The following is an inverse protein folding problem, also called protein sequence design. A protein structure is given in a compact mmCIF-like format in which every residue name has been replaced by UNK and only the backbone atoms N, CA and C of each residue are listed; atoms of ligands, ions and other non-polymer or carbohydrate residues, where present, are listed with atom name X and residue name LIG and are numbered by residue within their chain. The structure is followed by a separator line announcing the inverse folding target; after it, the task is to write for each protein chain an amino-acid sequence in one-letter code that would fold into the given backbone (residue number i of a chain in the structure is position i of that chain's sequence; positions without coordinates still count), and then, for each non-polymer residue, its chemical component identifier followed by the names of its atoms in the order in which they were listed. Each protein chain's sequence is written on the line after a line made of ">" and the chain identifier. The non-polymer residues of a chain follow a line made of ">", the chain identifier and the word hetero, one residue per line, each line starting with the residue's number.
data_IF_435347586662
#
_entry.id   IF_435347586662
#
_cell.length_a   1.000
_cell.length_b   1.000
_cell.length_c   1.000
_cell.angle_alpha   90.00
_cell.angle_beta   90.00
_cell.angle_gamma   90.00
#
_symmetry.space_group_name_H-M   'P 1'
#
loop_
_entity.id
_entity.type
_entity.pdbx_description
1 polymer ?
#
# COMPACT_ATOMS: atom_id res chain seq x y z
N UNK A 1 12.90 22.87 16.18
CA UNK A 1 11.97 22.12 15.57
C UNK A 1 11.38 20.52 16.46
N UNK A 2 10.44 20.44 16.59
CA UNK A 2 9.67 19.43 17.50
C UNK A 2 9.94 17.84 16.67
N UNK A 3 10.57 17.20 17.60
CA UNK A 3 10.68 15.68 17.50
C UNK A 3 9.78 14.81 17.42
N UNK A 4 9.61 14.37 16.06
CA UNK A 4 9.02 13.40 15.64
C UNK A 4 9.04 12.18 17.05
N UNK A 5 8.06 11.50 17.96
CA UNK A 5 7.97 10.42 18.58
C UNK A 5 7.32 9.35 18.25
N UNK A 6 7.98 8.11 18.04
CA UNK A 6 7.74 6.71 17.61
C UNK A 6 6.15 6.50 18.47
N UNK A 7 6.46 6.79 19.98
CA UNK A 7 5.19 6.47 20.63
C UNK A 7 3.93 6.95 19.76
N UNK A 8 3.91 7.68 19.26
CA UNK A 8 2.37 8.11 18.52
C UNK A 8 2.55 6.83 17.96
N UNK A 9 2.62 5.95 17.21
CA UNK A 9 2.73 5.05 16.12
C UNK A 9 2.63 3.66 16.76
N UNK A 10 3.16 3.60 18.28
CA UNK A 10 3.03 2.18 19.26
C UNK A 10 1.77 1.63 18.99
N UNK A 11 0.80 1.94 19.57
CA UNK A 11 -0.90 1.33 19.58
C UNK A 11 -0.51 0.30 18.04
N UNK A 12 -0.53 0.93 17.07
CA UNK A 12 -0.42 0.28 15.17
C UNK A 12 0.55 -0.64 15.62
N UNK A 13 1.59 -0.45 16.33
CA UNK A 13 3.16 -1.41 16.17
C UNK A 13 2.51 -2.61 16.97
N UNK A 14 1.98 -2.06 18.15
CA UNK A 14 1.18 -3.35 19.05
C UNK A 14 0.53 -4.30 18.65
N UNK A 15 -0.61 -3.66 17.64
CA UNK A 15 -1.65 -4.50 16.84
C UNK A 15 -0.91 -5.18 16.08
N UNK A 16 0.18 -4.95 14.69
CA UNK A 16 0.64 -5.60 13.79
C UNK A 16 1.19 -7.00 14.48
N UNK A 17 2.00 -6.85 15.64
CA UNK A 17 2.75 -7.57 16.59
C UNK A 17 1.83 -8.60 16.87
N UNK A 18 0.78 -8.21 17.76
CA UNK A 18 -0.46 -9.11 18.35
C UNK A 18 -1.16 -10.27 16.87
N UNK A 19 -0.93 -9.06 15.85
CA UNK A 19 -1.91 -9.93 14.70
C UNK A 19 -0.45 -10.98 14.12
N UNK A 20 0.07 -10.98 14.24
CA UNK A 20 1.95 -11.90 13.42
C UNK A 20 2.06 -13.03 15.00
N UNK A 21 1.68 -12.54 15.90
CA UNK A 21 1.81 -13.67 17.13
C UNK A 21 0.75 -14.43 16.73
N UNK A 22 -0.39 -13.79 16.72
CA UNK A 22 -1.47 -14.79 16.38
C UNK A 22 -1.69 -15.66 15.59
N UNK A 23 -1.23 -15.26 14.02
CA UNK A 23 -1.16 -16.54 13.00
C UNK A 23 0.04 -17.19 13.30
N UNK A 24 1.24 -16.80 14.00
CA UNK A 24 1.98 -17.94 14.15
C UNK A 24 1.22 -18.78 15.21
N UNK A 25 0.81 -18.61 16.10
CA UNK A 25 -0.36 -19.41 17.12
C UNK A 25 -0.78 -20.63 16.40
N UNK A 26 -1.68 -20.06 15.95
CA UNK A 26 -2.64 -20.62 15.10
C UNK A 26 -1.66 -21.78 13.94
N UNK A 27 -1.26 -21.14 13.21
CA UNK A 27 -0.42 -21.86 12.25
C UNK A 27 0.79 -23.21 13.01
N UNK A 28 0.95 -23.01 14.44
CA UNK A 28 1.41 -24.23 14.71
C UNK A 28 0.34 -24.98 15.07
N UNK A 29 -1.15 -24.75 15.70
CA UNK A 29 -1.92 -25.90 15.98
C UNK A 29 -2.79 -26.31 14.90
N UNK A 30 -1.87 -25.70 13.68
CA UNK A 30 -2.71 -26.76 12.51
C UNK A 30 -4.00 -26.14 11.94
N UNK A 31 -4.75 -25.29 12.69
CA UNK A 31 -6.41 -24.45 12.36
C UNK A 31 -6.41 -24.25 11.30
N UNK A 32 -6.12 -24.65 10.54
CA UNK A 32 -6.23 -23.18 8.99
C UNK A 32 -7.03 -23.12 8.54
N UNK A 33 -8.02 -23.14 8.44
CA UNK A 33 -9.87 -23.02 8.37
C UNK A 33 -10.02 -21.70 9.42
N UNK A 34 -9.51 -22.17 10.79
CA UNK A 34 -9.96 -20.98 11.55
C UNK A 34 -9.09 -19.86 11.37
N UNK A 35 -7.74 -20.05 10.79
CA UNK A 35 -6.66 -18.69 10.39
C UNK A 35 -6.80 -17.95 9.80
N UNK A 36 -7.36 -19.09 8.77
CA UNK A 36 -8.15 -17.97 7.65
C UNK A 36 -9.29 -17.29 7.40
N UNK A 37 -10.28 -17.93 8.10
CA UNK A 37 -11.57 -17.06 8.55
C UNK A 37 -11.72 -15.52 9.18
N UNK A 38 -10.29 -15.82 10.20
CA UNK A 38 -10.11 -15.01 11.02
C UNK A 38 -9.18 -13.76 10.21
N UNK A 39 -7.98 -14.34 9.46
CA UNK A 39 -7.11 -13.68 8.86
C UNK A 39 -8.29 -12.59 7.56
N UNK A 40 -9.02 -13.22 6.68
CA UNK A 40 -10.24 -12.86 6.14
C UNK A 40 -10.84 -12.03 6.57
N UNK A 41 -11.76 -12.19 7.68
CA UNK A 41 -12.63 -11.08 8.44
C UNK A 41 -11.49 -9.66 8.70
N UNK A 42 -10.20 -9.86 9.13
CA UNK A 42 -9.20 -8.72 9.90
C UNK A 42 -8.82 -8.17 8.56
N UNK A 43 -8.28 -8.85 7.49
CA UNK A 43 -7.37 -7.81 6.83
C UNK A 43 -8.36 -6.64 6.05
N UNK A 44 -9.57 -6.34 5.70
CA UNK A 44 -10.65 -5.00 6.02
C UNK A 44 -10.74 -4.26 6.36
N UNK A 45 -10.88 -5.04 8.05
CA UNK A 45 -11.41 -4.51 9.14
C UNK A 45 -10.25 -3.12 9.41
N UNK A 46 -8.86 -3.94 9.59
CA UNK A 46 -7.76 -2.91 9.81
C UNK A 46 -7.41 -2.06 8.72
N UNK A 47 -7.96 -2.33 7.44
CA UNK A 47 -8.02 -1.08 6.49
C UNK A 47 -8.54 0.00 6.52
N UNK A 48 -10.43 -0.50 7.10
CA UNK A 48 -11.20 0.12 7.33
C UNK A 48 -10.36 1.34 8.34
N UNK A 49 -10.52 0.68 9.44
CA UNK A 49 -10.63 0.99 10.49
C UNK A 49 -9.32 2.14 10.77
N UNK A 50 -8.22 1.95 9.83
CA UNK A 50 -6.92 3.09 10.11
C UNK A 50 -7.31 4.01 8.54
N UNK A 51 -7.70 3.51 7.55
CA UNK A 51 -8.28 4.50 6.61
C UNK A 51 -9.25 5.64 7.46
N UNK A 52 -10.19 5.16 8.28
CA UNK A 52 -11.70 6.02 8.96
C UNK A 52 -10.96 6.67 9.76
N UNK A 53 -10.14 6.24 10.42
CA UNK A 53 -8.72 7.14 12.03
C UNK A 53 -8.45 8.21 11.07
N UNK A 54 -7.35 7.63 9.96
CA UNK A 54 -6.83 8.42 8.91
C UNK A 54 -7.21 9.85 8.40
N UNK A 55 -8.69 9.62 8.20
CA UNK A 55 -10.14 10.91 7.53
C UNK A 55 -10.29 11.63 8.75
N UNK A 56 -10.65 11.06 9.56
CA UNK A 56 -10.96 11.67 10.81
C UNK A 56 -10.02 12.77 11.22
N UNK A 57 -8.27 12.22 11.22
CA UNK A 57 -7.63 13.25 11.85
C UNK A 57 -7.57 14.29 10.83
N UNK A 58 -7.47 13.89 9.13
CA UNK A 58 -6.85 14.57 7.86
C UNK A 58 -7.69 15.15 7.51
N UNK A 59 -9.15 14.79 7.60
CA UNK A 59 -10.18 15.74 6.76
C UNK A 59 -10.71 16.76 7.65
N UNK A 60 -10.32 16.86 8.68
CA UNK A 60 -11.03 18.41 9.54
C UNK A 60 -10.02 19.57 9.34
N UNK A 61 -9.10 19.81 8.81
CA UNK A 61 -8.18 20.34 8.87
C UNK A 61 -8.18 20.76 7.30
N UNK A 62 -8.54 20.47 6.46
CA UNK A 62 -8.31 20.41 4.85
C UNK A 62 -8.86 21.93 4.22
N UNK A 63 -8.95 22.57 5.34
CA UNK A 63 -9.72 24.19 4.75
C UNK A 63 -8.78 25.26 4.70
N UNK A 64 -7.81 25.06 5.38
CA UNK A 64 -6.52 26.21 5.81
C UNK A 64 -5.12 26.11 5.74
N UNK A 65 -4.74 24.80 5.35
CA UNK A 65 -3.77 24.23 5.01
C UNK A 65 -3.12 23.41 3.46
N UNK A 66 -2.07 24.87 3.02
CA UNK A 66 -1.90 24.21 1.99
C UNK A 66 -0.58 23.33 2.04
N UNK A 67 -0.23 22.45 2.88
CA UNK A 67 0.18 21.28 3.83
C UNK A 67 0.12 20.15 2.63
N UNK A 68 1.25 20.16 1.93
CA UNK A 68 1.51 18.51 0.56
C UNK A 68 1.84 17.51 1.63
N UNK A 69 2.54 17.52 2.71
CA UNK A 69 2.83 16.24 3.29
C UNK A 69 1.04 15.84 3.86
N UNK A 70 0.28 16.59 4.53
CA UNK A 70 -1.04 16.41 4.72
C UNK A 70 -2.06 16.35 3.80
N UNK A 71 -1.89 16.32 2.42
CA UNK A 71 -2.38 15.90 1.50
C UNK A 71 -1.81 14.44 1.38
N UNK A 72 -0.98 14.33 1.54
CA UNK A 72 -0.50 12.64 1.24
C UNK A 72 -1.24 11.60 2.27
N UNK A 73 -1.19 11.94 3.36
CA UNK A 73 -1.91 11.54 4.56
C UNK A 73 -3.25 11.50 4.06
N UNK A 74 -4.07 12.44 3.42
CA UNK A 74 -5.25 12.48 3.42
C UNK A 74 -5.83 11.09 1.97
N UNK A 75 -4.49 10.92 0.88
CA UNK A 75 -4.54 9.74 0.11
C UNK A 75 -4.74 8.45 0.63
N UNK A 76 -3.14 8.69 1.58
CA UNK A 76 -3.29 7.40 2.23
C UNK A 76 -4.09 6.37 2.82
N UNK A 77 -4.92 7.72 3.75
CA UNK A 77 -6.27 7.31 4.44
C UNK A 77 -7.60 6.64 3.40
N UNK A 78 -7.67 7.48 2.08
CA UNK A 78 -8.66 7.14 1.08
C UNK A 78 -8.33 5.73 0.55
N UNK A 79 -7.11 5.81 0.04
CA UNK A 79 -6.35 4.41 -0.42
C UNK A 79 -6.46 3.36 0.56
N UNK A 80 -6.50 3.19 2.05
CA UNK A 80 -6.73 2.37 2.84
C UNK A 80 -7.92 2.00 2.89
N UNK A 81 -9.08 3.14 2.55
CA UNK A 81 -10.61 2.71 2.68
C UNK A 81 -11.50 1.66 1.57
N UNK A 82 -10.59 2.15 -0.13
CA UNK A 82 -10.50 1.28 -1.45
C UNK A 82 -10.23 0.02 -1.20
N UNK A 83 -8.65 0.15 -0.64
CA UNK A 83 -8.36 -1.13 -0.42
C UNK A 83 -9.55 -2.14 0.34
N UNK A 84 -10.27 -1.83 2.06
CA UNK A 84 -10.52 -2.49 2.36
C UNK A 84 -11.69 -2.95 1.30
N UNK A 85 -12.38 -1.97 0.73
CA UNK A 85 -13.59 -2.14 0.06
C UNK A 85 -13.33 -3.41 -1.14
N UNK A 86 -11.74 -3.06 -1.29
CA UNK A 86 -11.22 -4.26 -2.63
C UNK A 86 -11.17 -5.66 -2.02
N UNK A 87 -10.48 -5.62 -0.96
CA UNK A 87 -10.35 -7.07 0.31
C UNK A 87 -12.02 -7.63 0.45
N UNK A 88 -12.55 -6.66 0.67
CA UNK A 88 -14.16 -7.40 0.70
C UNK A 88 -14.91 -7.85 -0.45
N UNK A 89 -14.28 -7.30 -1.63
CA UNK A 89 -15.05 -7.55 -2.72
C UNK A 89 -14.35 -9.16 -2.92
N UNK A 90 -12.96 -8.72 -2.88
CA UNK A 90 -12.26 -10.48 -3.04
C UNK A 90 -13.08 -11.28 -2.22
N UNK A 91 -13.28 -11.31 -0.88
CA UNK A 91 -13.81 -12.15 -0.01
C UNK A 91 -15.44 -12.60 -0.62
N UNK A 92 -15.96 -12.26 -1.17
CA UNK A 92 -17.43 -11.98 -1.42
C UNK A 92 -17.28 -12.92 -3.35
N UNK A 93 -16.40 -12.47 -3.76
CA UNK A 93 -16.03 -13.21 -5.16
C UNK A 93 -15.53 -14.33 -4.39
N UNK A 94 -14.17 -14.94 -4.38
CA UNK A 94 -13.83 -16.11 -3.45
C UNK A 94 -15.20 -16.93 -2.81
N UNK A 95 -15.82 -16.62 -2.55
CA UNK A 95 -17.27 -17.83 -1.66
C UNK A 95 -17.82 -17.78 -2.89
N UNK A 96 -17.73 -17.03 -4.49
CA UNK A 96 -18.61 -17.82 -5.76
C UNK A 96 -18.07 -18.86 -6.72
N UNK A 97 -16.91 -19.95 -5.69
CA UNK A 97 -16.61 -20.54 -6.34
C UNK A 97 -16.22 -21.06 -7.98
N UNK A 98 -16.14 -19.84 -8.86
CA UNK A 98 -15.70 -20.22 -9.85
C UNK A 98 -14.32 -19.18 -10.55
N UNK A 99 -13.37 -20.49 -9.99
CA UNK A 99 -11.77 -19.56 -9.45
C UNK A 99 -11.17 -18.82 -10.30
N UNK A 100 -11.12 -19.22 -11.44
CA UNK A 100 -10.07 -18.11 -12.67
C UNK A 100 -10.32 -16.80 -13.12
N UNK A 101 -12.21 -16.53 -13.03
CA UNK A 101 -12.52 -15.35 -13.62
C UNK A 101 -12.56 -14.49 -12.36
N UNK A 102 -12.52 -15.02 -11.21
CA UNK A 102 -12.16 -14.40 -9.80
C UNK A 102 -10.98 -13.47 -9.41
N UNK A 103 -9.86 -14.21 -9.86
CA UNK A 103 -8.30 -13.73 -9.69
C UNK A 103 -8.34 -12.35 -10.36
N UNK A 104 -8.81 -12.22 -11.54
CA UNK A 104 -8.92 -11.51 -12.57
C UNK A 104 -9.72 -9.93 -11.86
N UNK A 105 -11.25 -9.99 -11.30
CA UNK A 105 -11.84 -9.51 -10.66
C UNK A 105 -11.17 -9.00 -9.52
N UNK A 106 -10.30 -9.30 -8.29
CA UNK A 106 -9.68 -9.45 -7.60
C UNK A 106 -8.41 -8.21 -7.50
N UNK A 107 -7.63 -8.67 -8.75
CA UNK A 107 -6.78 -7.60 -8.75
C UNK A 107 -7.37 -6.43 -9.58
N UNK A 108 -8.00 -6.36 -10.38
CA UNK A 108 -8.98 -5.14 -10.93
C UNK A 108 -9.20 -3.89 -9.66
N UNK A 109 -10.60 -4.88 -8.68
CA UNK A 109 -11.09 -3.64 -7.28
C UNK A 109 -9.60 -3.60 -7.03
N UNK A 110 -8.37 -3.91 -6.38
CA UNK A 110 -7.35 -3.51 -6.07
C UNK A 110 -7.09 -2.12 -6.52
N UNK A 111 -6.94 -1.63 -7.70
CA UNK A 111 -6.19 -1.32 -8.84
C UNK A 111 -6.31 0.49 -8.15
N UNK A 112 -7.73 1.00 -8.23
CA UNK A 112 -8.28 2.17 -7.33
C UNK A 112 -8.29 2.15 -6.08
N UNK A 113 -7.85 1.00 -5.04
CA UNK A 113 -7.08 1.50 -4.31
C UNK A 113 -5.38 1.60 -4.11
N UNK A 114 -4.58 0.71 -5.35
CA UNK A 114 -3.01 1.50 -5.18
C UNK A 114 -2.60 2.34 -6.01
N UNK A 115 -3.55 2.98 -7.13
CA UNK A 115 -3.67 4.23 -7.66
C UNK A 115 -3.86 5.44 -6.42
N UNK A 116 -4.98 5.72 -5.88
CA UNK A 116 -5.01 6.18 -5.15
C UNK A 116 -3.47 6.67 -3.97
N UNK A 117 -3.52 5.56 -3.57
CA UNK A 117 -1.83 5.38 -2.93
C UNK A 117 -0.93 6.25 -3.60
N UNK A 118 -0.54 5.62 -4.71
CA UNK A 118 0.11 5.82 -5.80
C UNK A 118 0.09 7.76 -5.68
N UNK A 119 -1.15 8.19 -6.15
CA UNK A 119 -0.93 9.07 -6.41
C UNK A 119 -0.89 10.33 -5.35
N UNK A 120 -1.03 9.65 -3.98
CA UNK A 120 -0.80 10.48 -2.87
C UNK A 120 0.99 11.13 -3.14
N UNK A 121 1.62 9.76 -2.95
CA UNK A 121 3.40 10.10 -3.28
C UNK A 121 3.31 10.43 -4.44
N UNK A 122 2.95 10.76 -5.84
CA UNK A 122 3.60 11.16 -6.63
C UNK A 122 2.87 12.73 -6.49
N UNK A 123 1.76 12.89 -6.07
CA UNK A 123 1.42 14.71 -5.72
C UNK A 123 2.78 15.15 -4.74
N UNK A 124 3.02 14.73 -3.49
CA UNK A 124 4.29 14.66 -3.06
C UNK A 124 5.13 14.99 -3.67
N UNK A 125 6.06 13.91 -4.42
CA UNK A 125 7.27 14.20 -5.45
C UNK A 125 6.72 15.53 -6.21
N UNK A 126 5.55 15.93 -6.75
CA UNK A 126 5.30 17.05 -7.98
C UNK A 126 5.88 18.04 -6.35
N UNK A 127 5.50 18.15 -5.53
CA UNK A 127 5.77 19.30 -4.68
C UNK A 127 7.03 19.15 -3.96
N UNK A 128 7.62 18.09 -3.86
CA UNK A 128 9.23 18.36 -3.45
C UNK A 128 10.20 19.20 -4.47
N UNK A 129 9.88 18.37 -5.77
CA UNK A 129 10.49 18.67 -7.20
C UNK A 129 9.70 20.20 -7.55
N UNK A 130 8.89 21.10 -7.06
CA UNK A 130 8.82 22.59 -7.21
C UNK A 130 9.20 23.27 -5.96
N UNK A 131 9.60 22.55 -5.18
CA UNK A 131 10.38 23.06 -3.60
C UNK A 131 11.84 23.45 -4.00
N UNK A 132 12.76 22.59 -4.68
CA UNK A 132 13.79 22.31 -5.12
C UNK A 132 14.20 22.45 -6.53
N UNK A 133 13.24 23.02 -7.14
CA UNK A 133 13.00 23.63 -8.57
C UNK A 133 13.92 22.55 -9.50
N UNK A 134 13.98 21.15 -9.55
CA UNK A 134 14.89 20.70 -9.95
C UNK A 134 14.06 20.69 -11.77
N UNK A 135 13.08 20.26 -11.87
CA UNK A 135 12.86 20.00 -13.32
C UNK A 135 10.78 20.71 -13.17
N UNK A 136 10.43 20.92 -14.55
CA UNK A 136 9.11 21.64 -14.31
C UNK A 136 8.00 20.60 -14.35
N UNK A 137 7.38 20.91 -13.78
CA UNK A 137 6.14 19.54 -13.35
C UNK A 137 5.46 18.78 -14.37
N UNK A 138 5.15 19.51 -15.42
CA UNK A 138 4.81 18.83 -16.63
C UNK A 138 5.45 18.21 -17.61
N UNK A 139 6.76 18.05 -17.45
CA UNK A 139 7.78 17.37 -17.72
C UNK A 139 8.45 16.16 -16.63
N UNK A 140 8.28 16.14 -16.00
CA UNK A 140 8.07 15.34 -14.64
C UNK A 140 7.30 13.93 -15.00
N UNK A 141 5.94 14.37 -15.32
CA UNK A 141 4.90 13.81 -15.26
C UNK A 141 4.69 12.68 -16.61
N UNK A 142 5.44 13.45 -17.15
CA UNK A 142 5.48 12.60 -18.54
C UNK A 142 6.75 11.72 -18.98
N UNK A 143 7.49 12.25 -18.05
CA UNK A 143 9.15 11.16 -17.68
C UNK A 143 8.39 9.98 -16.76
N UNK A 144 7.25 10.29 -15.52
CA UNK A 144 6.72 9.42 -14.67
C UNK A 144 5.97 8.24 -15.47
N UNK A 145 4.72 8.48 -16.60
CA UNK A 145 4.22 7.38 -17.72
C UNK A 145 5.28 7.11 -18.31
N UNK A 146 6.03 7.66 -18.80
CA UNK A 146 7.15 7.09 -19.79
C UNK A 146 7.78 5.72 -19.00
N UNK A 147 8.44 6.03 -18.04
CA UNK A 147 8.89 5.12 -16.98
C UNK A 147 7.62 3.90 -16.56
N UNK A 148 7.05 4.05 -16.30
CA UNK A 148 5.77 3.57 -15.95
C UNK A 148 5.44 2.38 -17.07
N UNK A 149 5.22 2.93 -18.12
CA UNK A 149 4.71 2.34 -19.45
C UNK A 149 5.81 1.35 -19.99
N UNK A 150 6.96 1.63 -20.29
CA UNK A 150 8.38 0.96 -20.70
C UNK A 150 8.56 -0.36 -19.28
N UNK A 151 8.51 -0.15 -18.21
CA UNK A 151 9.18 -1.08 -16.88
C UNK A 151 7.31 -1.85 -16.68
N UNK A 152 5.64 -1.48 -17.55
CA UNK A 152 5.00 -2.20 -17.13
C UNK A 152 4.95 -3.39 -18.30
N UNK A 153 5.52 -2.93 -19.57
CA UNK A 153 6.05 -3.75 -20.41
C UNK A 153 7.04 -4.34 -20.45
N UNK A 154 7.87 -3.97 -19.90
CA UNK A 154 9.49 -4.58 -19.52
C UNK A 154 8.68 -6.24 -18.75
N UNK A 155 8.33 -5.61 -17.43
CA UNK A 155 7.53 -6.66 -16.64
C UNK A 155 6.62 -8.14 -17.11
N UNK A 156 5.69 -7.29 -18.04
CA UNK A 156 4.91 -8.06 -18.85
C UNK A 156 5.79 -9.20 -19.54
N UNK A 157 6.82 -8.98 -20.29
CA UNK A 157 7.36 -9.46 -21.24
C UNK A 157 7.87 -10.79 -19.97
N UNK A 158 8.71 -10.13 -19.02
CA UNK A 158 8.98 -11.41 -17.92
C UNK A 158 8.28 -12.10 -17.96
N UNK A 159 6.87 -11.85 -17.76
CA UNK A 159 6.15 -12.81 -17.03
C UNK A 159 5.53 -13.69 -17.74
N UNK A 160 5.26 -13.39 -18.93
CA UNK A 160 4.71 -14.24 -20.10
C UNK A 160 6.16 -15.29 -20.82
N UNK A 161 7.37 -14.72 -20.31
CA UNK A 161 8.14 -15.87 -20.64
C UNK A 161 8.61 -16.74 -19.79
N UNK A 162 8.93 -16.33 -18.76
CA UNK A 162 9.16 -17.18 -17.49
C UNK A 162 8.00 -17.86 -16.72
N UNK A 163 7.05 -16.89 -17.23
CA UNK A 163 5.24 -17.70 -16.63
C UNK A 163 4.67 -18.24 -17.29
N UNK A 164 4.58 -19.14 -18.67
CA UNK A 164 3.33 -18.89 -19.59
C UNK A 164 1.96 -19.64 -19.04
N UNK A 165 2.17 -20.54 -17.76
CA UNK A 165 1.10 -20.87 -17.45
C UNK A 165 -0.13 -19.71 -16.67
N UNK A 166 0.38 -18.83 -16.21
CA UNK A 166 0.12 -17.66 -15.68
C UNK A 166 -1.32 -17.06 -16.79
N UNK A 167 -1.11 -17.30 -17.95
CA UNK A 167 -2.18 -16.77 -18.66
C UNK A 167 -1.53 -15.61 -19.30
N UNK A 168 -2.28 -15.17 -20.66
CA UNK A 168 -1.97 -13.80 -20.78
C UNK A 168 -3.04 -12.39 -20.25
N UNK A 169 -3.66 -12.93 -20.05
CA UNK A 169 -4.71 -12.13 -19.18
C UNK A 169 -4.24 -11.76 -17.85
N UNK A 170 -3.92 -12.25 -16.90
CA UNK A 170 -3.89 -12.23 -15.48
C UNK A 170 -2.06 -11.24 -15.62
N UNK A 171 -1.39 -11.69 -16.55
CA UNK A 171 0.04 -11.04 -16.82
C UNK A 171 -1.06 -9.69 -17.42
N UNK A 172 -1.17 -9.47 -18.42
CA UNK A 172 -1.47 -7.90 -18.24
C UNK A 172 -2.29 -6.99 -17.31
N UNK A 173 -2.88 -7.69 -16.55
CA UNK A 173 -3.57 -7.34 -15.07
C UNK A 173 -2.24 -7.14 -13.86
N UNK A 174 -1.86 -7.93 -13.92
CA UNK A 174 -0.80 -7.87 -12.46
C UNK A 174 0.33 -6.72 -13.11
N UNK A 175 0.69 -7.09 -14.12
CA UNK A 175 1.85 -6.42 -14.38
C UNK A 175 1.92 -4.31 -14.65
N UNK A 176 1.32 -3.50 -14.15
CA UNK A 176 0.78 -2.42 -14.09
C UNK A 176 0.79 -2.15 -12.45
N UNK A 177 0.64 -3.47 -11.92
CA UNK A 177 0.33 -2.93 -10.18
C UNK A 177 1.74 -3.16 -9.74
N UNK A 178 2.73 -4.45 -10.67
CA UNK A 178 4.29 -4.17 -10.16
C UNK A 178 4.99 -3.33 -10.00
N UNK A 179 4.24 -2.81 -11.64
CA UNK A 179 5.61 -1.66 -12.12
C UNK A 179 5.17 -0.49 -11.35
N UNK A 180 4.39 -0.01 -10.87
CA UNK A 180 3.87 1.17 -9.53
C UNK A 180 4.21 0.93 -8.80
N UNK A 181 4.29 -0.11 -8.15
CA UNK A 181 4.62 -0.17 -6.83
C UNK A 181 6.15 -0.31 -6.67
N UNK A 182 6.76 -0.98 -7.99
CA UNK A 182 8.47 -0.49 -7.96
C UNK A 182 8.80 1.06 -8.17
N UNK A 183 7.85 2.02 -8.89
CA UNK A 183 7.95 3.44 -8.91
C UNK A 183 7.60 3.90 -7.64
N UNK A 184 6.63 3.60 -6.65
CA UNK A 184 6.99 4.10 -5.23
C UNK A 184 7.48 3.98 -4.32
N UNK A 185 7.86 2.36 -4.63
CA UNK A 185 9.12 1.97 -3.68
C UNK A 185 10.31 3.05 -3.92
N UNK A 186 10.58 3.07 -5.66
CA UNK A 186 12.18 3.87 -5.56
C UNK A 186 11.78 5.64 -5.45
N UNK A 187 10.61 6.14 -5.25
CA UNK A 187 10.15 7.52 -5.10
C UNK A 187 10.17 7.66 -3.61
N UNK A 188 9.99 6.64 -3.16
CA UNK A 188 9.60 7.01 -1.39
C UNK A 188 11.21 6.62 -1.29
N UNK A 189 11.83 5.42 -1.49
CA UNK A 189 13.13 5.54 -1.01
C UNK A 189 14.02 6.83 -1.46
N UNK A 190 13.79 7.85 -2.71
CA UNK A 190 14.33 8.87 -3.27
C UNK A 190 13.89 9.91 -2.11
N UNK A 191 13.04 10.05 -1.65
CA UNK A 191 12.75 11.28 -0.63
C UNK A 191 13.33 10.38 0.81
N UNK A 192 12.99 9.51 1.10
CA UNK A 192 14.34 9.28 2.47
C UNK A 192 15.62 9.27 2.33
N UNK A 193 16.31 9.38 1.37
CA UNK A 193 17.05 9.67 1.15
C UNK A 193 17.54 10.95 0.99
N UNK A 194 16.77 12.25 0.31
CA UNK A 194 16.64 13.47 0.34
C UNK A 194 16.73 13.97 1.48
N UNK A 195 15.32 13.55 2.48
CA UNK A 195 15.01 14.00 3.39
C UNK A 195 15.92 13.34 4.75
N UNK A 196 17.15 12.87 4.63
CA UNK A 196 17.98 12.22 5.88
C UNK A 196 17.96 12.49 6.71
N UNK A 197 18.01 13.99 6.97
CA UNK A 197 18.23 14.47 8.20
C UNK A 197 17.24 15.14 8.42
N UNK A 198 16.09 15.22 8.30
CA UNK A 198 14.69 15.96 8.83
C UNK A 198 14.07 14.68 9.41
N UNK A 199 12.71 15.36 10.31
CA UNK A 199 12.06 14.08 10.90
C UNK A 199 11.25 14.19 10.15
N UNK A 200 10.72 14.24 8.76
CA UNK A 200 9.72 13.50 8.08
C UNK A 200 10.09 11.98 7.02
N UNK A 201 11.60 12.07 7.17
CA UNK A 201 11.77 10.45 7.14
C UNK A 201 11.15 9.55 7.66
N UNK A 202 10.80 9.82 9.25
CA UNK A 202 9.98 8.40 9.41
C UNK A 202 8.88 7.89 9.07
N UNK A 203 8.11 8.87 8.88
CA UNK A 203 6.74 8.71 8.39
C UNK A 203 6.98 8.05 6.69
N UNK A 204 8.01 8.83 5.96
CA UNK A 204 8.24 8.03 4.74
C UNK A 204 8.83 6.69 4.87
N UNK A 205 9.82 6.51 5.68
CA UNK A 205 10.22 5.06 5.85
C UNK A 205 8.81 3.98 5.87
N UNK A 206 8.49 4.49 6.87
CA UNK A 206 6.71 3.54 6.73
C UNK A 206 6.11 3.21 5.66
N UNK A 207 5.72 4.54 4.85
CA UNK A 207 5.28 4.76 3.70
C UNK A 207 6.00 3.63 2.70
N UNK A 208 7.33 3.43 2.64
CA UNK A 208 8.54 2.90 1.94
C UNK A 208 8.55 1.31 2.53
N UNK A 209 7.95 1.19 3.53
CA UNK A 209 7.37 -0.43 3.93
C UNK A 209 6.61 -1.14 3.33
N UNK A 210 5.46 0.21 3.86
CA UNK A 210 4.23 -0.65 3.12
C UNK A 210 3.76 -0.87 2.17
N UNK A 211 4.55 -0.16 1.21
CA UNK A 211 4.96 -0.16 -0.70
C UNK A 211 5.96 -1.58 -0.59
N UNK A 212 6.91 -1.96 0.11
CA UNK A 212 6.93 -2.63 -0.14
C UNK A 212 6.90 -4.38 -0.05
N UNK A 213 6.31 -4.66 1.31
CA UNK A 213 5.48 -5.65 1.65
C UNK A 213 4.44 -5.39 0.89
N UNK A 214 3.33 -4.96 0.34
CA UNK A 214 3.06 -5.00 -0.87
C UNK A 214 3.19 -5.36 -2.05
N UNK A 215 4.73 -5.08 -2.88
CA UNK A 215 4.69 -5.50 -3.34
C UNK A 215 5.82 -7.05 -3.20
N UNK A 216 5.68 -7.40 -1.88
CA UNK A 216 6.32 -8.70 -1.66
C UNK A 216 4.66 -9.60 -2.08
N UNK A 217 3.73 -9.24 -1.55
CA UNK A 217 2.39 -9.85 -1.49
C UNK A 217 2.43 -9.81 -3.37
N UNK A 218 2.31 -8.54 -4.01
CA UNK A 218 2.61 -8.94 -5.87
C UNK A 218 2.85 -10.16 -5.94
N UNK A 219 4.70 -9.95 -5.79
CA UNK A 219 5.63 -10.95 -6.71
C UNK A 219 4.82 -12.74 -5.98
N UNK A 220 4.28 -12.80 -4.74
CA UNK A 220 3.58 -14.22 -4.35
C UNK A 220 2.98 -14.39 -5.31
N UNK A 221 2.01 -13.48 -5.66
CA UNK A 221 0.88 -13.58 -6.70
C UNK A 221 1.50 -14.13 -8.22
N UNK A 222 2.87 -13.48 -8.16
CA UNK A 222 3.18 -14.31 -9.84
C UNK A 222 4.44 -15.52 -9.44
N UNK A 223 4.65 -15.78 -8.13
CA UNK A 223 5.97 -16.51 -8.36
C UNK A 223 5.31 -18.08 -7.68
N UNK A 224 4.22 -17.94 -7.26
CA UNK A 224 3.45 -18.57 -6.17
C UNK A 224 2.08 -19.08 -7.02
N UNK A 225 2.21 -20.57 -6.87
CA UNK A 225 0.64 -21.06 -6.78
C UNK A 225 -0.41 -20.51 -5.52
N UNK A 226 0.33 -19.83 -4.83
CA UNK A 226 -0.63 -19.12 -3.11
C UNK A 226 -1.85 -18.71 -4.44
N UNK A 227 -2.86 -19.06 -4.12
CA UNK A 227 -4.53 -18.74 -4.37
C UNK A 227 -4.75 -17.69 -3.08
N UNK A 228 -5.43 -16.62 -4.00
CA UNK A 228 -5.97 -15.36 -3.50
C UNK A 228 -6.62 -15.93 -2.08
N UNK A 229 -6.24 -15.24 -1.30
CA UNK A 229 -7.47 -15.09 0.46
C UNK A 229 -6.75 -16.27 1.17
N UNK A 230 -5.21 -16.75 0.92
CA UNK A 230 -4.34 -18.23 2.17
C UNK A 230 -4.20 -16.50 2.82
N UNK A 231 -3.75 -17.49 3.94
CA UNK A 231 -3.51 -16.58 5.20
C UNK A 231 -2.54 -15.72 5.01
N UNK A 232 -1.28 -16.43 4.45
CA UNK A 232 0.10 -15.52 4.27
C UNK A 232 -0.52 -14.36 3.20
N UNK A 233 -1.11 -14.44 2.29
CA UNK A 233 -1.66 -13.33 1.55
C UNK A 233 -2.03 -12.17 2.35
N UNK A 234 -3.38 -12.76 3.42
CA UNK A 234 -4.07 -11.62 4.44
C UNK A 234 -2.64 -10.82 5.11
N UNK A 235 -1.67 -11.91 5.97
CA UNK A 235 -1.28 -11.37 6.52
C UNK A 235 -0.21 -10.37 6.00
N UNK A 236 0.20 -10.29 4.79
CA UNK A 236 1.49 -9.58 3.87
C UNK A 236 -0.11 -8.22 3.90
N UNK A 237 -1.26 -8.50 3.81
CA UNK A 237 -1.94 -7.04 3.41
C UNK A 237 -2.31 -6.69 4.78
N UNK A 238 -2.16 -7.19 5.76
CA UNK A 238 -2.53 -6.65 7.27
C UNK A 238 -1.12 -5.62 7.92
N UNK A 239 0.21 -6.06 7.12
CA UNK A 239 1.50 -5.72 7.97
C UNK A 239 1.22 -4.76 6.60
N UNK A 240 1.35 -4.67 5.39
CA UNK A 240 1.21 -3.32 4.57
C UNK A 240 0.01 -2.26 5.30
N UNK A 241 -0.69 -2.49 5.87
CA UNK A 241 -2.22 -1.51 6.39
C UNK A 241 -1.19 -0.74 7.75
N UNK A 242 -0.98 -2.05 8.05
CA UNK A 242 -0.48 -1.26 9.53
C UNK A 242 0.47 -0.27 9.65
N UNK A 243 1.92 -0.53 8.91
CA UNK A 243 2.63 0.33 8.13
C UNK A 243 2.30 1.62 7.69
N UNK A 244 0.97 1.74 6.85
CA UNK A 244 0.83 2.84 5.95
C UNK A 244 -0.43 3.48 7.01
N UNK A 245 -1.26 2.82 8.07
CA UNK A 245 -1.77 3.47 9.20
C UNK A 245 -0.39 4.15 10.44
N UNK A 246 0.33 3.45 10.87
CA UNK A 246 1.50 4.30 11.38
C UNK A 246 1.77 5.31 10.61
N UNK A 247 1.82 5.58 9.85
CA UNK A 247 1.89 6.86 8.86
C UNK A 247 1.41 7.71 9.26
N UNK A 248 -0.10 7.93 9.41
CA UNK A 248 -1.00 8.77 9.54
C UNK A 248 -1.14 8.67 11.32
N UNK A 249 -0.95 7.95 12.15
CA UNK A 249 -0.91 8.83 13.57
C UNK A 249 0.32 9.12 14.12
N UNK A 250 1.56 8.90 13.23
CA UNK A 250 3.43 9.22 13.33
C UNK A 250 2.71 11.04 12.75
N UNK A 251 2.26 11.15 11.66
CA UNK A 251 2.77 12.55 11.09
C UNK A 251 1.49 13.50 12.10
N UNK A 252 0.25 12.74 12.65
CA UNK A 252 -0.75 13.63 13.45
C UNK A 252 -0.04 14.83 14.53
N UNK A 253 1.25 14.04 14.83
CA UNK A 253 2.27 14.69 15.58
C UNK A 253 3.00 15.90 15.30
N UNK A 254 2.99 15.97 13.74
CA UNK A 254 3.67 16.97 13.37
C UNK A 254 2.32 18.13 12.92
N UNK A 255 1.30 18.11 12.48
CA UNK A 255 0.43 18.84 12.90
C UNK A 255 0.09 20.19 13.98
N UNK A 256 -0.01 19.08 15.13
CA UNK A 256 0.11 19.27 16.37
C UNK A 256 0.67 21.12 16.68
N UNK A 257 1.87 20.73 16.16
CA UNK A 257 2.86 21.79 16.67
C UNK A 257 3.41 23.26 15.35
N UNK A 258 2.38 23.19 14.48
CA UNK A 258 2.84 24.44 13.43
C UNK A 258 1.25 25.04 14.06
#
# INVERSE_FOLDING_TARGET
>A
MPRIRWSGAFPIYVLGLAILLFYILLASTSSYDILQLALVLLTPMIAFTLGIMGLRIYARESGLRNDRFHTLNLWIAIGLIMLSLSEIAGILVFLAENTFQLEIAFALVQMPGIFLLGFGIMQYLRSVNSALEIMNGERMWIILVLIVSLTTLGVLVIIITQFPNLGVIRAIVISPIISSLILFCMVALGFIWTFQNGEIVKPLLLVFLGFLIYLVRSFFWVFSSYALATPTDSLLAIESYVFFGSVLLLSQSMDKYQ
#
